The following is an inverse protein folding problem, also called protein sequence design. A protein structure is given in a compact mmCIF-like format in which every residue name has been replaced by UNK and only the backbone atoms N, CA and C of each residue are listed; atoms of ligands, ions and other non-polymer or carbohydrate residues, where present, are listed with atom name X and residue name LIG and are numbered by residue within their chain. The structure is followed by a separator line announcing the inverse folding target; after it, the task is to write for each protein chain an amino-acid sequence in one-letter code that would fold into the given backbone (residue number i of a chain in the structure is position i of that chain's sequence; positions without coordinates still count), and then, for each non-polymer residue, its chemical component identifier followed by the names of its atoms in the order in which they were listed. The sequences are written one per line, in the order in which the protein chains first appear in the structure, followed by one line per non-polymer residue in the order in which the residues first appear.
data_IF_808337919915
#
_entry.id   IF_808337919915
#
_cell.length_a   1.000
_cell.length_b   1.000
_cell.length_c   1.000
_cell.angle_alpha   90.00
_cell.angle_beta   90.00
_cell.angle_gamma   90.00
#
_symmetry.space_group_name_H-M   'P 1'
#
loop_
_entity.id
_entity.type
_entity.pdbx_description
1 polymer ?
#
# COMPACT_ATOMS: atom_id res chain seq x y z
N UNK A 1 -19.38 7.49 -8.18
CA UNK A 1 -18.35 7.35 -8.25
C UNK A 1 -17.57 6.68 -7.51
N UNK A 2 -16.32 6.50 -7.21
CA UNK A 2 -15.43 5.54 -6.77
C UNK A 2 -15.76 6.07 -5.14
N UNK A 3 -15.49 7.15 -4.70
CA UNK A 3 -16.24 7.88 -3.83
C UNK A 3 -17.32 7.54 -2.79
N UNK A 4 -17.96 7.31 -3.96
CA UNK A 4 -19.89 6.71 -3.15
C UNK A 4 -18.96 5.28 -3.00
N UNK A 5 -18.14 4.30 -3.66
CA UNK A 5 -18.45 2.46 -3.24
C UNK A 5 -16.99 2.58 -2.23
N UNK A 6 -16.53 3.46 -2.09
CA UNK A 6 -15.33 3.17 -1.25
C UNK A 6 -14.93 3.39 -0.19
N UNK A 7 -15.52 4.48 -0.01
CA UNK A 7 -15.08 6.14 1.14
C UNK A 7 -14.40 7.25 0.80
N UNK A 8 -14.60 8.13 1.73
CA UNK A 8 -13.80 9.79 1.51
C UNK A 8 -12.80 9.46 1.16
N UNK A 9 -11.80 8.61 2.05
CA UNK A 9 -10.49 8.42 2.01
C UNK A 9 -10.10 7.47 0.97
N UNK A 10 -10.67 7.36 -0.22
CA UNK A 10 -10.31 5.96 -1.17
C UNK A 10 -9.15 6.38 -1.90
N UNK A 11 -8.40 7.52 -1.51
CA UNK A 11 -7.01 7.68 -2.27
C UNK A 11 -6.07 7.80 -1.18
N UNK A 12 -5.98 7.84 -0.17
CA UNK A 12 -5.04 7.48 0.66
C UNK A 12 -4.55 5.86 0.87
N UNK A 13 -3.57 5.88 0.58
CA UNK A 13 -2.71 4.41 0.74
C UNK A 13 -2.99 4.14 1.77
N UNK A 14 -3.03 2.41 1.88
CA UNK A 14 -2.82 1.41 3.08
C UNK A 14 -4.38 2.13 3.96
N UNK A 15 -3.99 1.29 5.00
CA UNK A 15 -5.19 1.08 5.89
C UNK A 15 -6.43 2.51 6.02
N UNK A 16 -5.41 3.51 5.75
CA UNK A 16 -5.78 4.92 5.79
C UNK A 16 -7.23 5.05 4.98
N UNK A 17 -6.75 4.27 3.40
CA UNK A 17 -7.67 4.50 2.32
C UNK A 17 -8.76 3.45 2.25
N UNK A 18 -8.99 2.59 3.49
CA UNK A 18 -9.78 1.50 3.96
C UNK A 18 -10.78 1.50 4.25
N UNK A 19 -11.99 1.99 4.18
CA UNK A 19 -13.32 1.83 4.97
C UNK A 19 -14.46 0.02 4.67
N UNK A 20 -13.32 -0.78 5.63
CA UNK A 20 -13.68 -1.40 5.93
C UNK A 20 -15.41 -1.76 5.89
N UNK A 21 -16.64 -0.94 6.12
CA UNK A 21 -18.00 -1.03 6.19
C UNK A 21 -18.47 -1.51 4.45
N UNK A 22 -17.33 -0.35 4.24
CA UNK A 22 -17.97 -0.69 2.21
C UNK A 22 -17.31 -1.55 1.46
N UNK A 23 -16.30 -1.73 1.77
CA UNK A 23 -15.10 -2.86 1.10
C UNK A 23 -14.91 -4.17 1.75
N UNK A 24 -15.49 -4.50 2.68
CA UNK A 24 -15.37 -5.96 3.25
C UNK A 24 -14.46 -6.49 2.92
N UNK A 25 -13.16 -5.46 3.36
CA UNK A 25 -11.80 -6.04 3.22
C UNK A 25 -11.14 -5.59 4.92
N UNK A 26 -11.32 -6.35 5.73
CA UNK A 26 -10.45 -6.60 7.12
C UNK A 26 -8.80 -5.76 6.58
N UNK A 27 -8.80 -4.96 7.94
CA UNK A 27 -7.38 -4.17 7.55
C UNK A 27 -6.22 -4.36 7.45
N UNK A 28 -6.14 -5.87 7.96
CA UNK A 28 -4.65 -6.67 8.29
C UNK A 28 -4.61 -7.08 6.88
N UNK A 29 -5.59 -7.26 5.85
CA UNK A 29 -5.25 -7.58 4.91
C UNK A 29 -4.53 -6.48 3.57
N UNK A 30 -4.87 -4.84 4.37
CA UNK A 30 -4.94 -3.82 3.57
C UNK A 30 -3.20 -3.55 4.03
N UNK A 31 -2.87 -3.78 5.47
CA UNK A 31 -1.62 -3.35 6.08
C UNK A 31 -0.61 -4.47 5.14
N UNK A 32 -0.58 -5.90 5.50
CA UNK A 32 0.45 -7.03 4.89
C UNK A 32 0.51 -6.63 3.05
N UNK A 33 -0.45 -5.95 2.47
CA UNK A 33 -0.32 -5.97 1.02
C UNK A 33 0.18 -4.34 0.78
N UNK A 34 0.43 -3.23 1.85
CA UNK A 34 1.13 -2.30 2.23
C UNK A 34 2.57 -2.36 2.00
N UNK A 35 2.92 -2.95 3.41
CA UNK A 35 3.91 -3.57 4.00
C UNK A 35 4.73 -4.43 3.05
N UNK A 36 4.63 -5.06 2.13
CA UNK A 36 4.68 -5.76 0.99
C UNK A 36 5.73 -5.04 0.06
N UNK A 37 4.02 -4.19 -0.27
CA UNK A 37 4.58 -3.34 -1.64
C UNK A 37 6.03 -2.54 -1.85
N UNK A 38 5.83 -1.17 0.31
CA UNK A 38 7.03 -1.08 0.77
C UNK A 38 8.13 -1.46 0.60
N UNK A 39 7.96 -2.76 1.04
CA UNK A 39 9.45 -3.40 1.23
C UNK A 39 9.62 -4.45 -0.22
N UNK A 40 8.94 -4.19 -0.77
CA UNK A 40 9.80 -5.04 -2.33
C UNK A 40 10.49 -3.56 -3.06
N UNK A 41 9.55 -2.42 -2.83
CA UNK A 41 10.00 -1.30 -3.77
C UNK A 41 11.72 -1.01 -2.92
N UNK A 42 11.20 -0.57 -1.42
CA UNK A 42 12.88 -0.82 -0.94
C UNK A 42 13.47 -1.56 -1.18
N UNK A 43 13.67 -3.01 -1.64
CA UNK A 43 14.31 -3.57 -2.12
C UNK A 43 14.81 -3.60 -3.19
N UNK A 44 14.30 -3.44 -4.26
CA UNK A 44 14.29 -2.38 -6.08
C UNK A 44 15.82 -1.76 -5.64
N UNK A 45 14.85 -0.24 -5.02
CA UNK A 45 15.97 0.58 -4.89
C UNK A 45 17.34 0.95 -4.08
N UNK A 46 17.19 -0.09 -2.87
CA UNK A 46 18.27 0.26 -2.28
C UNK A 46 19.49 -1.07 -3.00
N UNK A 47 18.79 -1.63 -3.92
CA UNK A 47 19.94 -2.42 -4.68
C UNK A 47 20.41 -1.55 -5.39
N UNK A 48 19.73 -0.64 -5.54
CA UNK A 48 20.13 0.62 -7.41
C UNK A 48 21.14 1.60 -7.18
N UNK A 49 21.05 1.71 -5.28
CA UNK A 49 22.22 2.27 -4.76
C UNK A 49 23.39 2.29 -4.40
N UNK A 50 23.49 0.82 -4.64
CA UNK A 50 25.36 0.34 -4.14
C UNK A 50 26.06 0.36 -5.28
N UNK A 51 27.31 1.10 -5.45
CA UNK A 51 27.60 0.98 -5.84
C UNK A 51 28.62 -0.03 -6.36
N UNK A 52 28.52 -0.12 -8.06
CA UNK A 52 29.36 -1.34 -8.16
C UNK A 52 30.72 -1.26 -7.91
N UNK A 53 31.14 -2.32 -6.79
CA UNK A 53 32.76 -2.47 -6.71
C UNK A 53 33.36 -3.35 -7.83
N UNK A 54 33.74 -1.88 -8.37
CA UNK A 54 34.91 -2.47 -9.62
C UNK A 54 36.40 -2.45 -8.72
#
# INVERSE_FOLDING_TARGET
SKQYWLGPNYTKEGVAGNDITRTNVPDIRVSYRYETLVDELSNIFKVVDKPIEV
#
